data_IF_513619205522
#
_entry.id   IF_513619205522
#
_cell.length_a   1.000
_cell.length_b   1.000
_cell.length_c   1.000
_cell.angle_alpha   90.00
_cell.angle_beta   90.00
_cell.angle_gamma   90.00
#
_symmetry.space_group_name_H-M   'P 1'
#
loop_
_entity.id
_entity.type
_entity.pdbx_description
1 polymer ?
#
# COMPACT_ATOMS: atom_id res chain seq x y z
N UNK A 1 -72.86 22.36 -23.16
CA UNK A 1 -71.80 23.02 -23.66
C UNK A 1 -70.62 22.73 -22.55
N UNK A 2 -70.91 23.18 -21.42
CA UNK A 2 -69.55 22.75 -20.45
C UNK A 2 -68.56 21.63 -20.29
N UNK A 3 -69.95 20.55 -20.35
CA UNK A 3 -69.35 19.01 -20.56
C UNK A 3 -68.51 18.54 -21.40
N UNK A 4 -68.64 18.85 -22.49
CA UNK A 4 -67.79 18.81 -23.62
C UNK A 4 -66.81 19.18 -23.69
N UNK A 5 -66.79 20.46 -23.14
CA UNK A 5 -65.49 21.25 -23.56
C UNK A 5 -64.14 21.00 -22.18
N UNK A 6 -64.93 20.11 -21.18
CA UNK A 6 -64.20 19.59 -20.26
C UNK A 6 -63.38 18.22 -20.93
N UNK A 7 -64.47 17.34 -21.52
CA UNK A 7 -63.67 16.26 -21.91
C UNK A 7 -62.61 16.30 -22.92
N UNK A 8 -63.10 17.45 -24.10
CA UNK A 8 -62.08 17.41 -24.82
C UNK A 8 -60.72 18.46 -24.31
N UNK A 9 -60.85 19.22 -23.03
CA UNK A 9 -59.39 19.48 -22.80
C UNK A 9 -58.64 18.03 -21.78
N UNK A 10 -59.68 17.10 -21.21
CA UNK A 10 -59.47 16.23 -20.56
C UNK A 10 -57.91 14.63 -21.02
N UNK A 11 -58.91 15.16 -22.77
CA UNK A 11 -58.29 14.00 -24.05
C UNK A 11 -56.99 15.00 -24.30
N UNK A 12 -56.80 16.42 -24.45
CA UNK A 12 -55.92 16.94 -25.06
C UNK A 12 -54.80 16.69 -23.82
N UNK A 13 -54.86 16.85 -22.39
CA UNK A 13 -53.48 16.24 -21.58
C UNK A 13 -53.30 15.15 -21.46
N UNK A 14 -54.56 13.92 -21.81
CA UNK A 14 -53.75 12.73 -21.47
C UNK A 14 -52.96 12.76 -22.69
N UNK A 15 -52.91 13.02 -24.47
CA UNK A 15 -52.00 12.87 -25.48
C UNK A 15 -51.32 14.04 -25.03
N UNK A 16 -50.84 15.05 -24.30
CA UNK A 16 -49.56 15.72 -23.95
C UNK A 16 -48.59 14.27 -23.11
N UNK A 17 -49.20 13.82 -22.21
CA UNK A 17 -48.56 13.16 -21.35
C UNK A 17 -48.02 11.75 -22.14
N UNK A 18 -48.42 11.54 -23.44
CA UNK A 18 -47.92 10.39 -23.84
C UNK A 18 -47.10 10.45 -25.02
N UNK A 19 -46.57 11.94 -24.95
CA UNK A 19 -45.93 12.02 -25.92
C UNK A 19 -44.02 12.49 -25.66
N UNK A 20 -44.36 12.20 -24.20
CA UNK A 20 -42.78 12.57 -23.06
C UNK A 20 -42.63 11.53 -23.44
N UNK A 21 -42.53 10.26 -23.52
CA UNK A 21 -42.59 9.27 -22.98
C UNK A 21 -41.47 8.22 -24.43
N UNK A 22 -41.66 9.04 -25.36
CA UNK A 22 -40.55 8.54 -26.61
C UNK A 22 -39.13 9.50 -26.77
N UNK A 23 -38.74 10.04 -25.89
CA UNK A 23 -37.09 10.73 -26.08
C UNK A 23 -35.83 10.35 -24.78
N UNK A 24 -36.22 9.18 -24.54
CA UNK A 24 -34.72 8.28 -23.78
C UNK A 24 -34.65 6.69 -24.25
N UNK A 25 -34.38 6.68 -25.69
CA UNK A 25 -33.72 5.70 -26.85
C UNK A 25 -32.36 6.09 -27.03
N UNK A 26 -31.59 6.00 -25.72
CA UNK A 26 -30.46 6.34 -25.92
C UNK A 26 -29.50 5.72 -25.02
N UNK A 27 -28.68 4.94 -25.07
CA UNK A 27 -27.68 4.14 -23.95
C UNK A 27 -27.62 3.77 -22.48
N UNK A 28 -28.18 2.83 -22.24
CA UNK A 28 -28.10 1.76 -21.25
C UNK A 28 -26.56 2.46 -20.37
N UNK A 29 -26.68 3.70 -19.86
CA UNK A 29 -25.35 3.93 -18.99
C UNK A 29 -26.39 2.87 -17.64
N UNK A 30 -24.87 2.17 -18.25
CA UNK A 30 -24.31 1.10 -16.54
C UNK A 30 -23.68 1.89 -15.86
N UNK A 31 -24.62 1.88 -14.66
CA UNK A 31 -23.85 3.13 -13.37
C UNK A 31 -22.70 2.48 -13.04
N UNK A 32 -21.96 2.36 -14.09
CA UNK A 32 -20.57 2.23 -13.63
C UNK A 32 -19.56 3.67 -13.13
N UNK A 33 -18.98 2.38 -11.87
CA UNK A 33 -18.16 4.29 -11.83
C UNK A 33 -17.27 4.84 -12.04
N UNK A 34 -17.77 6.26 -12.04
CA UNK A 34 -16.91 7.01 -12.86
C UNK A 34 -15.12 6.98 -13.05
N UNK A 35 -14.87 6.80 -14.31
CA UNK A 35 -13.40 6.57 -14.09
C UNK A 35 -12.53 7.06 -13.59
N UNK A 36 -11.91 6.70 -12.36
CA UNK A 36 -10.80 7.10 -11.59
C UNK A 36 -9.64 7.89 -12.52
N UNK A 37 -9.18 8.25 -13.26
CA UNK A 37 -8.03 8.80 -13.95
C UNK A 37 -8.89 9.84 -14.90
N UNK A 38 -9.63 9.63 -14.86
CA UNK A 38 -10.51 10.47 -15.87
C UNK A 38 -11.06 11.94 -14.70
N UNK A 39 -11.41 11.32 -13.49
CA UNK A 39 -11.59 12.68 -12.38
C UNK A 39 -10.48 13.01 -12.04
N UNK A 40 -9.61 12.26 -11.71
CA UNK A 40 -7.73 12.68 -11.31
C UNK A 40 -7.53 14.07 -12.67
N UNK A 41 -7.33 13.56 -13.52
CA UNK A 41 -7.23 14.95 -15.00
C UNK A 41 -8.28 16.03 -14.70
N UNK A 42 -9.68 15.86 -13.82
CA UNK A 42 -10.59 16.63 -14.17
C UNK A 42 -10.04 17.60 -12.97
N UNK A 43 -9.85 17.39 -11.75
CA UNK A 43 -9.70 18.04 -10.24
C UNK A 43 -7.67 18.29 -10.29
N UNK A 44 -6.99 17.62 -11.25
CA UNK A 44 -5.74 18.59 -11.87
C UNK A 44 -4.95 17.81 -10.38
N UNK A 45 -4.89 17.06 -9.98
CA UNK A 45 -4.44 16.64 -9.02
C UNK A 45 -4.18 14.86 -8.81
N UNK A 46 -3.12 14.19 -8.06
CA UNK A 46 -3.51 12.78 -7.53
C UNK A 46 -2.84 12.28 -6.34
N UNK A 47 -3.96 11.69 -5.22
CA UNK A 47 -3.44 11.81 -3.69
C UNK A 47 -3.53 10.36 -3.62
N UNK A 48 -2.31 10.40 -3.20
CA UNK A 48 -1.47 8.81 -2.46
C UNK A 48 -1.87 9.42 -0.87
N UNK A 49 -1.72 7.59 -0.49
CA UNK A 49 -1.45 7.63 0.54
C UNK A 49 -0.38 6.82 0.73
N UNK A 50 0.14 6.69 2.12
CA UNK A 50 1.37 6.25 2.71
C UNK A 50 2.15 6.32 4.27
N UNK A 51 2.72 5.42 4.58
CA UNK A 51 3.50 4.93 5.99
C UNK A 51 4.82 5.85 5.76
N UNK A 52 5.17 6.97 5.83
CA UNK A 52 6.37 7.45 5.69
C UNK A 52 7.68 6.78 6.93
N UNK A 53 7.47 5.55 7.36
CA UNK A 53 8.51 4.76 8.57
C UNK A 53 9.67 3.78 7.88
N UNK A 54 9.25 3.61 6.59
CA UNK A 54 10.20 2.57 6.07
C UNK A 54 10.55 2.69 4.76
N UNK A 55 12.52 2.92 5.52
CA UNK A 55 13.08 3.49 3.99
C UNK A 55 13.88 2.06 3.81
N UNK A 56 14.55 2.07 2.42
CA UNK A 56 14.57 3.14 1.57
C UNK A 56 13.15 3.66 0.79
N UNK A 57 11.78 2.75 0.85
CA UNK A 57 10.92 2.68 0.35
C UNK A 57 10.30 3.93 0.60
N UNK A 58 9.82 4.34 1.64
CA UNK A 58 9.22 5.87 1.96
C UNK A 58 9.95 6.01 3.60
N UNK A 59 10.37 7.38 3.64
CA UNK A 59 10.75 8.04 5.12
C UNK A 59 10.56 9.34 4.85
N UNK A 60 10.65 10.39 6.42
CA UNK A 60 10.74 11.64 6.80
C UNK A 60 12.15 12.08 6.87
N UNK A 61 11.87 13.07 5.83
CA UNK A 61 13.69 13.95 5.85
C UNK A 61 13.32 14.94 7.17
N UNK A 62 13.81 15.25 8.03
CA UNK A 62 14.03 15.53 8.85
C UNK A 62 14.19 17.31 8.76
N UNK A 63 15.37 17.51 7.48
CA UNK A 63 15.74 18.90 7.04
C UNK A 63 15.00 19.43 6.10
N UNK A 64 13.54 18.53 5.78
CA UNK A 64 12.74 19.02 4.93
C UNK A 64 11.47 19.34 5.29
N UNK A 65 10.56 19.99 4.79
CA UNK A 65 8.91 20.21 4.98
C UNK A 65 8.04 20.00 4.03
N UNK A 66 6.74 20.19 4.24
CA UNK A 66 5.71 20.11 3.32
C UNK A 66 5.88 18.56 2.68
N UNK A 67 5.24 18.80 1.38
CA UNK A 67 5.59 17.58 0.50
C UNK A 67 6.38 16.95 0.20
N UNK A 68 7.59 18.30 0.34
CA UNK A 68 9.32 17.54 0.24
C UNK A 68 9.72 16.89 1.53
N UNK A 69 9.34 16.93 2.69
CA UNK A 69 9.75 16.18 3.35
C UNK A 69 9.31 14.41 3.12
N UNK A 70 8.70 14.05 2.19
CA UNK A 70 8.79 12.80 2.20
C UNK A 70 9.65 12.26 0.91
N UNK A 71 10.52 11.15 1.02
CA UNK A 71 11.38 11.19 0.47
C UNK A 71 11.32 9.22 0.33
N UNK A 72 12.14 8.90 -0.65
CA UNK A 72 12.33 7.20 -0.86
C UNK A 72 11.77 6.94 -2.57
N UNK A 73 12.05 5.84 -2.44
CA UNK A 73 12.15 4.96 -4.21
C UNK A 73 10.10 4.82 -4.13
N UNK A 74 9.48 5.20 -3.20
CA UNK A 74 7.94 5.21 -3.30
C UNK A 74 7.72 6.27 -3.73
N UNK A 75 7.92 7.67 -3.63
CA UNK A 75 7.51 8.49 -3.77
C UNK A 75 8.52 8.88 -4.40
N UNK A 76 9.13 8.79 -5.27
CA UNK A 76 9.68 8.47 -6.61
C UNK A 76 8.79 8.35 -8.03
N UNK A 77 8.91 6.45 -7.63
CA UNK A 77 7.64 5.96 -8.37
C UNK A 77 6.08 7.12 -8.51
N UNK A 78 5.60 7.32 -7.19
CA UNK A 78 4.41 8.25 -7.26
C UNK A 78 4.15 9.27 -8.17
N UNK A 79 5.25 10.36 -8.07
CA UNK A 79 6.03 11.32 -8.94
C UNK A 79 5.89 11.04 -10.21
N UNK A 80 6.63 10.09 -10.40
CA UNK A 80 6.84 9.80 -11.88
C UNK A 80 5.42 9.12 -12.64
N UNK A 81 4.15 8.76 -11.46
CA UNK A 81 3.11 8.35 -12.36
C UNK A 81 1.82 9.55 -12.65
N UNK A 82 2.18 10.81 -11.32
CA UNK A 82 1.86 11.95 -11.24
C UNK A 82 2.26 12.83 -12.65
N UNK A 83 3.45 12.92 -13.00
CA UNK A 83 4.02 13.95 -14.06
C UNK A 83 3.22 13.11 -15.48
N UNK A 84 3.19 11.40 -15.49
CA UNK A 84 2.92 11.11 -16.69
C UNK A 84 1.15 11.37 -17.30
N UNK A 85 0.46 11.28 -15.98
CA UNK A 85 -0.55 12.02 -15.74
C UNK A 85 -0.66 13.34 -16.19
N UNK A 86 0.12 14.26 -15.85
CA UNK A 86 0.42 15.29 -16.00
C UNK A 86 -0.89 16.19 -14.66
N UNK A 87 -0.53 15.91 -13.58
CA UNK A 87 -1.36 16.42 -12.67
C UNK A 87 -0.35 16.87 -11.49
N UNK A 88 -0.63 17.30 -10.56
CA UNK A 88 0.06 17.46 -9.14
C UNK A 88 -0.03 16.21 -8.20
N UNK A 89 0.84 15.58 -7.67
CA UNK A 89 1.15 14.65 -6.36
C UNK A 89 0.54 15.39 -5.21
N UNK A 90 -0.47 15.03 -4.65
CA UNK A 90 -0.47 15.07 -3.32
C UNK A 90 -0.49 14.01 -2.38
N UNK A 91 0.42 14.17 -0.90
CA UNK A 91 0.95 12.97 0.31
C UNK A 91 -0.26 13.13 1.02
N UNK A 92 -0.63 11.91 1.99
CA UNK A 92 -1.27 12.20 2.60
C UNK A 92 -0.59 10.98 3.68
N UNK A 93 0.24 11.46 4.64
CA UNK A 93 0.93 10.57 5.87
C UNK A 93 0.04 9.70 6.54
N UNK A 94 -0.31 8.88 6.78
CA UNK A 94 -1.20 7.44 7.57
C UNK A 94 -0.32 6.70 8.45
N UNK A 95 -0.44 6.17 9.55
CA UNK A 95 -0.58 4.75 9.81
C UNK A 95 -0.81 3.34 8.98
N UNK A 96 0.42 2.13 8.62
CA UNK A 96 0.08 1.37 7.64
C UNK A 96 -1.46 1.17 7.58
N UNK A 97 -2.40 0.09 8.66
CA UNK A 97 -3.34 0.27 8.98
C UNK A 97 -4.54 0.73 8.08
N UNK A 98 -3.96 2.42 8.54
CA UNK A 98 -5.19 3.45 7.65
C UNK A 98 -4.98 3.24 5.89
N UNK A 99 -3.58 3.45 5.72
CA UNK A 99 -2.93 3.33 4.26
C UNK A 99 -3.76 1.97 3.37
N UNK A 100 -3.99 0.69 4.06
CA UNK A 100 -4.46 -0.22 3.41
C UNK A 100 -6.28 -0.20 3.72
N UNK A 101 -6.77 0.54 4.57
CA UNK A 101 -8.12 0.92 4.51
C UNK A 101 -8.24 2.31 3.74
N UNK A 102 -7.46 2.78 3.72
CA UNK A 102 -8.11 4.28 3.05
C UNK A 102 -7.77 4.12 1.28
N UNK A 103 -7.13 3.21 1.10
CA UNK A 103 -7.26 2.90 -0.46
C UNK A 103 -8.48 1.35 -0.89
N UNK A 104 -8.50 0.80 0.03
CA UNK A 104 -9.52 0.32 -0.16
C UNK A 104 -11.07 0.21 -0.12
N UNK A 105 -11.19 1.81 0.46
CA UNK A 105 -12.54 2.32 0.79
C UNK A 105 -12.33 3.11 -0.39
N UNK A 106 -11.70 3.88 -1.67
CA UNK A 106 -11.63 4.61 -2.27
C UNK A 106 -11.52 6.57 -1.91
N UNK A 107 -10.81 6.32 -0.62
CA UNK A 107 -10.46 7.49 0.09
C UNK A 107 -9.93 8.24 -0.59
N UNK A 108 -8.62 7.13 -1.09
CA UNK A 108 -7.49 7.90 -1.96
C UNK A 108 -7.12 7.43 -3.18
N UNK A 109 -6.80 8.26 -4.00
CA UNK A 109 -6.22 7.69 -5.56
C UNK A 109 -5.42 6.66 -5.86
N UNK A 110 -4.24 5.98 -4.97
CA UNK A 110 -3.68 4.73 -4.62
C UNK A 110 -2.70 4.88 -3.46
N UNK A 111 -2.40 3.71 -3.36
CA UNK A 111 -1.13 3.67 -2.04
C UNK A 111 0.02 3.32 -2.38
N UNK A 112 1.58 3.60 -2.14
CA UNK A 112 2.39 3.67 -2.44
C UNK A 112 2.67 3.25 -1.01
N UNK A 113 3.92 1.71 -0.42
CA UNK A 113 3.67 1.85 1.06
C UNK A 113 4.85 0.74 0.99
N UNK A 114 5.47 -0.15 0.23
CA UNK A 114 6.38 -1.18 0.38
C UNK A 114 5.16 -2.41 0.23
N UNK A 115 3.92 -2.19 -0.60
CA UNK A 115 3.00 -2.77 -0.31
C UNK A 115 2.67 -4.45 -0.82
N UNK A 116 3.49 -5.51 -0.20
CA UNK A 116 3.73 -6.83 -0.53
C UNK A 116 2.17 -7.22 -0.92
N UNK A 117 2.45 -7.92 -2.09
CA UNK A 117 1.22 -8.86 -2.98
C UNK A 117 0.59 -9.93 -1.76
N UNK A 118 -0.36 -9.77 -1.63
CA UNK A 118 -0.85 -11.03 -1.11
C UNK A 118 -2.30 -11.09 -1.76
N UNK A 119 -3.41 -12.60 -1.33
CA UNK A 119 -4.12 -13.15 -2.25
C UNK A 119 -5.35 -11.78 -1.30
N UNK A 120 -5.28 -11.74 -0.08
CA UNK A 120 -5.82 -11.54 0.41
C UNK A 120 -6.34 -9.73 0.16
N UNK A 121 -5.50 -9.06 0.01
CA UNK A 121 -5.10 -7.68 -0.60
C UNK A 121 -5.78 -7.63 -1.71
N UNK A 122 -5.32 -8.55 -2.85
CA UNK A 122 -5.91 -8.51 -4.05
C UNK A 122 -7.73 -8.60 -4.44
N UNK A 123 -8.06 -9.02 -2.98
CA UNK A 123 -9.41 -9.60 -3.20
C UNK A 123 -10.22 -7.86 -2.47
N UNK A 124 -9.39 -7.17 -1.61
CA UNK A 124 -10.39 -6.15 -1.21
C UNK A 124 -9.71 -4.73 -1.94
N UNK A 125 -8.47 -4.57 -2.96
CA UNK A 125 -7.81 -3.82 -3.68
C UNK A 125 -7.48 -4.11 -5.14
N UNK A 126 -7.48 -3.55 -6.08
CA UNK A 126 -6.46 -3.32 -7.16
C UNK A 126 -4.74 -3.14 -6.79
N UNK A 127 -4.12 -4.29 -6.87
CA UNK A 127 -2.55 -4.34 -7.48
C UNK A 127 -2.05 -3.94 -8.86
N UNK A 128 -1.57 -3.18 -8.52
CA UNK A 128 -0.30 -3.57 -9.87
C UNK A 128 0.65 -4.38 -9.78
N UNK A 129 1.32 -4.65 -11.49
CA UNK A 129 2.64 -5.12 -11.61
C UNK A 129 3.54 -4.83 -10.51
N UNK A 130 4.35 -5.69 -9.84
CA UNK A 130 5.10 -5.70 -9.22
C UNK A 130 6.21 -4.75 -9.28
N UNK A 131 7.18 -3.75 -8.77
CA UNK A 131 7.52 -2.80 -8.99
C UNK A 131 9.15 -3.17 -8.11
N UNK A 132 8.94 -3.81 -7.18
CA UNK A 132 10.30 -3.97 -6.55
C UNK A 132 9.84 -5.23 -5.46
N UNK A 133 11.26 -6.11 -6.13
CA UNK A 133 11.45 -7.55 -5.38
C UNK A 133 13.22 -8.04 -4.99
N UNK A 134 13.42 -8.23 -3.49
CA UNK A 134 14.70 -8.87 -2.92
C UNK A 134 14.57 -9.88 -3.12
N UNK A 135 14.00 -10.73 -2.73
CA UNK A 135 14.10 -12.20 -2.81
C UNK A 135 14.50 -12.65 -1.86
N UNK A 136 14.88 -12.27 -0.57
CA UNK A 136 15.33 -12.77 0.65
C UNK A 136 14.10 -13.42 1.83
N UNK A 137 13.14 -12.86 1.40
CA UNK A 137 12.01 -13.48 2.19
C UNK A 137 11.57 -12.82 3.71
N UNK A 138 10.88 -13.74 4.36
CA UNK A 138 10.23 -13.27 5.74
C UNK A 138 11.31 -13.80 6.95
N UNK A 139 11.67 -13.79 7.56
CA UNK A 139 12.14 -14.27 8.81
C UNK A 139 12.23 -13.57 10.21
N UNK A 140 12.87 -13.54 10.97
CA UNK A 140 12.97 -13.20 11.95
C UNK A 140 14.49 -12.41 12.61
N UNK A 141 14.15 -11.06 12.94
CA UNK A 141 15.83 -10.16 13.47
C UNK A 141 15.20 -10.58 15.25
N UNK A 142 16.07 -10.17 15.98
CA UNK A 142 16.77 -10.39 17.28
C UNK A 142 17.83 -9.67 17.46
N UNK A 143 18.10 -9.90 19.05
CA UNK A 143 19.47 -8.83 19.54
C UNK A 143 20.36 -10.24 19.12
N UNK A 144 21.58 -9.45 18.60
CA UNK A 144 22.74 -10.60 18.35
C UNK A 144 23.04 -11.90 19.43
N UNK A 145 22.82 -11.78 20.73
CA UNK A 145 23.03 -12.80 21.58
C UNK A 145 21.93 -14.21 21.42
N UNK A 146 21.25 -13.43 20.79
CA UNK A 146 20.02 -14.37 20.94
C UNK A 146 19.55 -15.45 19.84
N UNK A 147 20.84 -14.70 18.74
CA UNK A 147 20.82 -15.61 17.04
C UNK A 147 20.51 -17.04 17.60
N UNK A 148 21.66 -18.00 18.37
CA UNK A 148 21.29 -19.29 18.44
C UNK A 148 20.03 -19.93 18.76
N UNK A 149 19.37 -18.92 19.96
CA UNK A 149 17.87 -19.13 20.10
C UNK A 149 16.75 -18.68 19.36
N UNK A 150 16.73 -18.03 18.58
CA UNK A 150 15.94 -17.85 18.04
C UNK A 150 15.47 -18.02 16.87
N UNK A 151 15.88 -19.50 16.31
CA UNK A 151 16.08 -20.46 14.90
C UNK A 151 15.35 -21.11 14.21
N UNK A 152 13.66 -21.09 14.98
CA UNK A 152 12.92 -22.03 14.60
C UNK A 152 11.08 -21.36 15.02
N UNK A 153 10.61 -22.00 14.38
CA UNK A 153 9.01 -21.32 15.41
C UNK A 153 9.10 -22.12 16.49
N UNK A 154 9.37 -23.80 17.12
CA UNK A 154 9.17 -23.77 18.16
C UNK A 154 10.10 -22.97 19.13
N UNK A 155 11.15 -22.48 18.98
CA UNK A 155 11.92 -21.62 19.68
C UNK A 155 10.90 -20.43 19.90
N UNK A 156 9.83 -20.08 19.43
CA UNK A 156 9.34 -19.06 19.79
C UNK A 156 8.24 -19.48 21.09
N UNK A 157 8.23 -20.28 21.65
CA UNK A 157 7.40 -20.93 22.81
C UNK A 157 7.09 -19.65 23.83
N UNK A 158 8.52 -19.04 24.49
CA UNK A 158 8.64 -18.02 25.38
C UNK A 158 9.24 -17.41 25.05
N UNK A 159 8.95 -17.35 23.55
CA UNK A 159 9.31 -15.37 23.20
C UNK A 159 8.22 -14.28 23.20
N UNK A 160 8.43 -13.57 23.20
CA UNK A 160 7.80 -12.10 22.91
C UNK A 160 7.89 -11.77 21.58
N UNK A 161 6.94 -12.27 20.65
CA UNK A 161 6.76 -11.81 19.79
C UNK A 161 6.39 -10.53 18.75
N UNK A 162 6.82 -9.51 18.19
CA UNK A 162 6.45 -8.57 17.67
C UNK A 162 6.39 -8.39 16.36
N UNK A 163 5.78 -7.54 15.59
CA UNK A 163 5.38 -7.38 14.37
C UNK A 163 4.69 -6.12 14.35
N UNK A 164 4.65 -5.64 12.95
CA UNK A 164 3.61 -3.92 12.24
C UNK A 164 2.02 -4.56 12.37
N UNK A 165 1.04 -4.17 12.52
CA UNK A 165 -0.39 -4.40 12.62
C UNK A 165 -0.77 -4.57 11.03
N UNK A 166 -1.44 -5.12 10.08
CA UNK A 166 -1.64 -4.62 8.76
C UNK A 166 -0.97 -5.73 7.77
N UNK A 167 0.57 -5.91 8.70
CA UNK A 167 1.72 -6.45 7.70
C UNK A 167 1.08 -8.10 7.00
N UNK A 168 2.21 -8.00 6.00
CA UNK A 168 2.33 -9.22 5.66
C UNK A 168 2.89 -10.67 6.92
N UNK A 169 3.70 -9.98 7.63
CA UNK A 169 4.70 -10.37 9.12
C UNK A 169 3.33 -11.24 9.73
N UNK A 170 2.26 -10.31 10.14
CA UNK A 170 1.07 -10.46 11.18
C UNK A 170 0.20 -11.47 10.56
N UNK A 171 0.10 -11.88 8.98
CA UNK A 171 -0.58 -12.76 8.54
C UNK A 171 0.41 -14.60 8.76
N UNK A 172 1.58 -13.59 8.56
CA UNK A 172 2.75 -14.88 8.99
C UNK A 172 2.93 -15.54 10.00
N UNK A 173 2.56 -14.80 10.93
CA UNK A 173 2.83 -14.86 12.46
C UNK A 173 1.12 -15.89 12.90
N UNK A 174 -0.12 -15.31 12.15
CA UNK A 174 -1.30 -15.92 12.36
C UNK A 174 -1.41 -17.34 11.62
N UNK A 175 -0.64 -17.41 10.58
CA UNK A 175 -0.63 -18.64 10.13
C UNK A 175 0.48 -19.98 10.41
N UNK A 176 1.57 -19.32 10.97
CA UNK A 176 2.32 -20.09 11.69
C UNK A 176 2.93 -20.74 12.87
N UNK A 177 2.24 -19.13 13.78
CA UNK A 177 3.04 -19.11 15.39
C UNK A 177 1.63 -19.76 15.84
N UNK A 178 0.75 -18.43 15.43
CA UNK A 178 -0.93 -18.85 15.91
C UNK A 178 -0.97 -18.77 17.36
N UNK A 179 -0.06 -18.30 18.45
CA UNK A 179 -0.23 -18.26 20.02
C UNK A 179 0.44 -19.44 20.68
N UNK A 180 1.02 -19.70 19.67
CA UNK A 180 2.36 -20.51 19.98
C UNK A 180 4.03 -20.05 20.64
N UNK A 181 3.47 -18.59 21.18
CA UNK A 181 4.52 -17.90 22.37
C UNK A 181 4.28 -17.48 23.08
N UNK A 182 5.10 -16.88 24.10
CA UNK A 182 4.57 -16.17 25.40
C UNK A 182 3.17 -15.16 25.34
N UNK A 183 3.81 -14.14 24.02
CA UNK A 183 3.34 -13.19 24.51
C UNK A 183 3.67 -12.85 22.56
N UNK A 184 2.40 -11.74 21.81
CA UNK A 184 1.99 -11.45 20.71
C UNK A 184 1.99 -9.55 21.03
N UNK A 185 2.51 -8.92 19.99
CA UNK A 185 2.94 -7.44 20.13
C UNK A 185 2.21 -7.22 18.52
N UNK A 186 0.91 -6.08 18.54
CA UNK A 186 1.39 -5.02 17.35
C UNK A 186 2.02 -3.64 17.53
N UNK A 187 2.28 -3.40 16.60
CA UNK A 187 2.62 -1.54 16.49
C UNK A 187 2.28 -1.27 15.23
N UNK A 188 2.53 0.33 15.33
CA UNK A 188 2.08 1.07 13.93
C UNK A 188 2.68 0.92 12.79
N UNK A 189 4.39 0.91 13.14
CA UNK A 189 5.35 0.40 12.24
C UNK A 189 6.62 -0.09 12.32
N UNK A 190 7.33 -0.88 11.51
CA UNK A 190 8.11 -1.67 11.14
C UNK A 190 9.61 -1.20 12.47
N UNK A 191 9.91 0.28 12.45
CA UNK A 191 10.97 0.20 12.95
C UNK A 191 10.50 0.23 14.68
N UNK A 192 9.47 0.33 15.22
CA UNK A 192 9.21 0.34 16.32
C UNK A 192 8.86 -1.10 16.81
N UNK A 193 8.97 -1.53 16.13
CA UNK A 193 9.07 -3.16 16.34
C UNK A 193 10.55 -3.56 16.60
N UNK A 194 11.64 -2.75 15.77
CA UNK A 194 12.79 -3.15 15.55
C UNK A 194 13.87 -2.56 16.96
N UNK A 195 13.44 -1.47 16.91
CA UNK A 195 13.74 -0.69 18.36
C UNK A 195 13.03 -1.79 19.88
N UNK A 196 11.40 -2.33 19.81
CA UNK A 196 11.25 -3.28 20.95
C UNK A 196 12.08 -4.25 20.75
N UNK A 197 12.53 -4.72 19.78
CA UNK A 197 13.83 -5.80 20.10
C UNK A 197 14.81 -5.36 20.59
N UNK A 198 15.64 -4.34 20.02
CA UNK A 198 16.87 -3.91 20.88
C UNK A 198 16.86 -3.49 22.15
N UNK A 199 15.92 -2.84 22.46
CA UNK A 199 15.55 -2.78 24.10
C UNK A 199 15.04 -3.52 25.02
N UNK A 200 14.83 -4.95 24.36
CA UNK A 200 14.71 -6.25 25.07
C UNK A 200 13.20 -6.21 25.63
N UNK A 201 12.01 -5.14 25.20
CA UNK A 201 11.02 -5.45 25.26
C UNK A 201 10.11 -6.17 24.17
N UNK A 202 10.52 -6.82 23.50
CA UNK A 202 10.55 -8.22 22.69
C UNK A 202 11.65 -8.96 22.42
N UNK A 203 11.48 -9.82 22.37
CA UNK A 203 12.68 -10.87 21.84
C UNK A 203 12.74 -11.27 20.35
N UNK A 204 11.52 -11.22 19.08
CA UNK A 204 11.75 -11.59 18.55
C UNK A 204 10.85 -10.82 17.74
N UNK A 205 11.37 -10.10 16.21
CA UNK A 205 10.47 -9.27 15.49
C UNK A 205 10.18 -10.12 14.10
N UNK A 206 9.43 -10.25 13.40
CA UNK A 206 9.01 -10.93 12.27
C UNK A 206 8.80 -9.76 10.68
N UNK A 207 10.23 -10.30 10.00
CA UNK A 207 10.23 -9.20 9.48
C UNK A 207 10.67 -9.40 8.07
N UNK A 208 10.14 -8.50 6.99
CA UNK A 208 11.13 -8.90 5.92
C UNK A 208 12.76 -8.58 6.18
N UNK A 209 13.77 -10.03 5.79
CA UNK A 209 14.96 -9.92 5.94
C UNK A 209 15.90 -8.85 5.57
N UNK A 210 15.63 -8.35 3.77
CA UNK A 210 16.42 -7.60 3.38
C UNK A 210 16.42 -6.14 4.24
N UNK A 211 14.90 -6.02 4.46
CA UNK A 211 14.57 -4.13 5.92
C UNK A 211 15.78 -4.68 7.05
N UNK A 212 15.48 -5.58 7.62
CA UNK A 212 15.70 -5.73 8.83
C UNK A 212 17.44 -5.70 8.68
N UNK A 213 17.86 -6.13 8.01
CA UNK A 213 19.45 -6.62 7.45
C UNK A 213 20.26 -5.06 7.60
N UNK A 214 19.60 -4.37 6.60
CA UNK A 214 19.73 -2.68 6.57
C UNK A 214 19.56 -1.84 7.73
N UNK A 215 18.46 -2.51 8.90
CA UNK A 215 17.61 -1.61 9.87
C UNK A 215 19.69 -2.31 10.92
N UNK A 216 19.48 -3.55 11.38
CA UNK A 216 20.89 -4.07 12.41
C UNK A 216 22.18 -3.60 12.10
N UNK A 217 22.25 -3.26 10.32
CA UNK A 217 23.84 -2.80 9.98
C UNK A 217 24.01 -1.07 10.35
N UNK A 218 22.79 -0.29 10.29
CA UNK A 218 23.48 0.37 10.83
C UNK A 218 22.76 0.85 12.29
N UNK A 219 21.80 0.27 12.87
CA UNK A 219 21.92 0.11 14.32
C UNK A 219 22.94 -0.26 14.99
N UNK A 220 23.22 -1.41 14.81
CA UNK A 220 24.39 -2.60 15.24
C UNK A 220 23.30 -3.43 16.04
N UNK A 221 23.91 -4.34 17.45
CA UNK A 221 23.60 -5.06 18.10
C UNK A 221 21.82 -6.35 17.73
N UNK A 222 22.14 -6.01 17.03
CA UNK A 222 20.79 -6.92 16.40
C UNK A 222 21.03 -7.47 14.99
N UNK A 223 20.47 -8.96 14.50
CA UNK A 223 20.70 -9.32 13.50
C UNK A 223 19.98 -10.50 13.37
N UNK A 224 19.22 -11.04 11.64
CA UNK A 224 18.06 -11.35 10.82
C UNK A 224 19.22 -13.03 11.59
N UNK A 225 17.92 -14.27 11.76
CA UNK A 225 18.33 -15.50 11.76
C UNK A 225 18.55 -16.29 10.85
N UNK A 226 18.49 -17.42 10.68
CA UNK A 226 18.69 -18.44 9.27
C UNK A 226 17.13 -18.82 9.24
N UNK A 227 16.34 -18.89 10.28
CA UNK A 227 15.15 -18.98 9.84
C UNK A 227 14.28 -18.04 8.40
N UNK A 228 13.84 -18.81 7.39
CA UNK A 228 13.09 -18.59 6.87
C UNK A 228 11.13 -19.15 6.65
N UNK A 229 10.16 -18.00 7.14
CA UNK A 229 9.06 -18.62 6.45
C UNK A 229 8.90 -19.12 5.10
N UNK A 230 8.02 -20.37 4.99
CA UNK A 230 7.68 -21.17 4.01
C UNK A 230 6.87 -19.78 3.31
N UNK A 231 6.79 -18.81 2.38
CA UNK A 231 5.88 -18.05 1.55
C UNK A 231 5.46 -18.33 0.12
N UNK A 232 4.30 -17.93 -0.50
CA UNK A 232 4.22 -17.99 -2.29
C UNK A 232 5.17 -16.82 -2.49
N UNK A 233 5.88 -17.16 -3.66
CA UNK A 233 7.03 -16.34 -4.23
C UNK A 233 6.81 -14.70 -4.30
N UNK A 234 5.00 -15.02 -5.04
CA UNK A 234 4.63 -13.75 -5.15
C UNK A 234 4.35 -12.28 -3.82
N UNK A 235 4.54 -13.19 -2.98
CA UNK A 235 4.44 -12.19 -1.75
C UNK A 235 5.78 -11.13 -1.36
N UNK A 236 6.94 -11.43 -2.03
CA UNK A 236 8.19 -10.91 -1.76
C UNK A 236 8.23 -10.03 -2.86
N UNK A 237 7.20 -10.01 -3.54
CA UNK A 237 7.04 -7.94 -4.18
C UNK A 237 6.13 -7.13 -4.14
N UNK A 238 6.95 -6.02 -3.81
CA UNK A 238 5.67 -4.49 -3.46
C UNK A 238 5.09 -3.94 -4.78
N UNK A 239 3.58 -3.96 -4.59
CA UNK A 239 2.84 -3.28 -5.45
C UNK A 239 2.28 -1.77 -5.08
N UNK A 240 2.02 -1.02 -6.31
CA UNK A 240 0.88 -0.02 -6.09
C UNK A 240 -0.53 -0.41 -5.59
N UNK A 241 -0.96 0.14 -4.85
CA UNK A 241 -2.60 -0.48 -4.48
C UNK A 241 -3.27 0.78 -4.57
N UNK A 242 -4.69 0.44 -5.42
CA UNK A 242 -5.42 1.22 -6.07
C UNK A 242 -7.04 1.02 -5.92
N UNK A 243 -8.02 1.57 -5.44
CA UNK A 243 -9.61 1.14 -5.23
C UNK A 243 -10.20 0.10 -5.96
N UNK A 244 -10.45 -0.87 -5.76
CA UNK A 244 -11.09 -2.14 -7.02
C UNK A 244 -11.57 -1.30 -8.05
N UNK A 245 -13.03 0.13 -7.95
CA UNK A 245 -14.23 -0.08 -8.64
C UNK A 245 -13.50 1.69 -9.32
N UNK A 246 -13.58 1.91 -10.74
CA UNK A 246 -13.61 2.25 -11.54
C UNK A 246 -12.28 2.44 -12.01
N UNK A 247 -11.20 1.82 -11.73
CA UNK A 247 -9.70 2.27 -11.69
C UNK A 247 -8.61 1.35 -12.86
N UNK A 248 -9.55 1.26 -13.62
CA UNK A 248 -8.95 -0.45 -14.65
C UNK A 248 -8.03 0.98 -15.77
N UNK A 249 -8.55 2.12 -15.88
CA UNK A 249 -7.44 3.02 -16.91
C UNK A 249 -6.60 3.38 -16.04
N UNK A 250 -6.55 3.71 -14.50
CA UNK A 250 -5.46 3.90 -13.64
C UNK A 250 -4.32 3.06 -14.00
N UNK A 251 -5.33 1.54 -13.41
CA UNK A 251 -4.20 0.58 -13.14
C UNK A 251 -3.28 0.44 -14.85
N UNK A 252 -4.17 0.44 -15.77
CA UNK A 252 -3.11 0.33 -16.96
C UNK A 252 -2.04 0.98 -17.10
N UNK A 253 -2.19 2.35 -16.68
CA UNK A 253 -1.16 3.69 -16.73
C UNK A 253 0.07 3.17 -15.83
N UNK A 254 -0.88 2.88 -14.53
CA UNK A 254 0.37 2.66 -13.29
C UNK A 254 1.39 1.45 -13.65
N UNK A 255 0.69 0.57 -14.26
CA UNK A 255 1.72 -0.55 -15.26
C UNK A 255 2.62 -0.54 -15.81
N UNK A 256 2.10 0.45 -17.00
CA UNK A 256 3.04 0.83 -18.08
C UNK A 256 4.11 1.93 -17.34
N UNK A 257 3.94 2.84 -16.75
CA UNK A 257 5.01 3.48 -15.51
C UNK A 257 5.86 2.26 -14.72
N UNK A 258 5.26 1.12 -14.22
CA UNK A 258 6.06 0.38 -13.60
C UNK A 258 7.43 -0.63 -14.99
N UNK A 259 6.18 -0.85 -15.55
CA UNK A 259 7.41 -1.78 -16.80
C UNK A 259 8.40 -0.96 -17.17
N UNK A 260 8.10 0.58 -17.66
CA UNK A 260 8.88 2.09 -18.47
C UNK A 260 10.48 2.08 -17.00
N UNK A 261 9.57 1.91 -15.66
CA UNK A 261 10.90 2.07 -14.77
C UNK A 261 11.86 1.29 -14.57
N UNK A 262 10.94 -0.58 -14.59
CA UNK A 262 11.88 -1.83 -14.46
C UNK A 262 12.75 -1.61 -15.96
N UNK A 263 12.41 -1.77 -16.49
CA UNK A 263 12.83 -2.09 -17.87
C UNK A 263 14.37 -0.95 -18.34
N UNK A 264 13.91 0.54 -17.40
CA UNK A 264 15.44 0.89 -17.64
C UNK A 264 15.92 1.01 -15.97
N UNK A 265 15.72 0.18 -15.20
CA UNK A 265 16.81 0.07 -14.15
C UNK A 265 16.29 1.20 -12.75
N UNK A 266 15.43 2.14 -13.33
CA UNK A 266 15.34 3.34 -12.54
C UNK A 266 15.11 2.66 -11.41
N UNK A 267 14.11 2.21 -10.86
CA UNK A 267 13.77 1.70 -9.44
C UNK A 267 14.86 1.19 -8.80
N UNK A 268 15.92 0.12 -9.27
CA UNK A 268 16.94 -0.43 -8.31
C UNK A 268 17.65 0.87 -8.15
N UNK A 269 18.01 2.03 -9.09
CA UNK A 269 18.85 3.34 -9.15
C UNK A 269 18.11 4.27 -7.66
N UNK A 270 17.09 4.23 -7.63
CA UNK A 270 16.58 5.03 -6.18
C UNK A 270 16.29 3.90 -5.19
N UNK A 271 16.01 2.95 -5.33
CA UNK A 271 16.29 1.83 -3.84
C UNK A 271 17.99 2.01 -3.51
N UNK A 272 18.91 2.03 -4.47
CA UNK A 272 20.42 2.30 -3.88
C UNK A 272 20.51 3.41 -3.51
N UNK A 273 20.21 4.95 -3.99
CA UNK A 273 20.11 6.23 -3.48
C UNK A 273 19.43 6.59 -2.38
N UNK A 274 18.35 6.40 -2.50
CA UNK A 274 17.48 6.55 -0.77
C UNK A 274 17.98 5.57 0.59
N UNK A 275 18.50 4.42 0.17
CA UNK A 275 18.78 3.98 1.14
C UNK A 275 20.41 4.47 1.46
N UNK A 276 21.06 5.08 0.45
CA UNK A 276 22.69 5.43 1.20
C UNK A 276 22.11 7.34 1.79
N UNK A 277 21.08 8.08 1.02
CA UNK A 277 20.42 8.90 2.15
C UNK A 277 19.62 9.04 3.20
N UNK A 278 19.15 7.74 3.90
CA UNK A 278 18.75 7.30 4.86
C UNK A 278 19.23 6.75 5.78
N UNK A 279 20.27 6.35 5.22
CA UNK A 279 21.70 6.12 5.96
C UNK A 279 22.50 7.38 6.88
N UNK A 280 22.63 8.31 5.72
CA UNK A 280 23.14 9.58 6.04
C UNK A 280 22.70 9.98 7.09
N UNK A 281 21.11 10.02 7.50
CA UNK A 281 20.47 10.67 7.88
C UNK A 281 20.02 10.36 9.37
N UNK A 282 20.67 9.04 9.35
CA UNK A 282 20.05 8.23 10.50
C UNK A 282 18.65 7.87 10.31
N UNK A 283 18.53 7.42 9.38
CA UNK A 283 16.70 6.62 9.50
C UNK A 283 16.91 5.38 8.93
N UNK A 284 16.28 4.59 9.18
CA UNK A 284 16.39 3.45 8.89
C UNK A 284 14.99 2.04 9.47
#
# INVERSE_FOLDING_TARGET
>A
MKKNIMRIVMLVLAAAMLLSCTACGGSGSSSGSKDRLAQIKEKGYIELCTEPYFAPFEYVDPNKSGDEEYQGMDIEIAKYIADKIGVELKITALDYTAVLSGVADGKYDFAISAIAYAPSRAEAMRLSDVYYSDNTGYGFIVRSEDAEKYNSLESLQDAVVITQSGSVQEALYNQYVNGACKEFKLVANMTDSYLAVAEGKADVCICNVSSADLYAQANGGMVTTDFRFEVDPNMNGTCVAMPTEGTESLAELVNQCIAELNESGQTAEWYTQYQSAAAELGIE
#
